data_IF_880943938763
#
_entry.id   IF_880943938763
#
_cell.length_a   1.000
_cell.length_b   1.000
_cell.length_c   1.000
_cell.angle_alpha   90.00
_cell.angle_beta   90.00
_cell.angle_gamma   90.00
#
_symmetry.space_group_name_H-M   'P 1'
#
loop_
_entity.id
_entity.type
_entity.pdbx_description
1 polymer ?
#
# COMPACT_ATOMS: atom_id res chain seq x y z
N UNK A 1 6.65 -11.67 -29.19
CA UNK A 1 6.45 -10.79 -29.93
C UNK A 1 7.12 -9.45 -29.62
N UNK A 2 7.85 -8.55 -30.03
CA UNK A 2 8.77 -7.42 -29.97
C UNK A 2 7.75 -6.48 -29.20
N UNK A 3 7.33 -5.76 -28.22
CA UNK A 3 6.58 -4.29 -28.40
C UNK A 3 6.95 -3.36 -29.04
N UNK A 4 6.24 -3.05 -29.71
CA UNK A 4 6.18 -1.83 -30.44
C UNK A 4 6.32 -0.38 -29.81
N UNK A 5 7.08 0.15 -29.06
CA UNK A 5 6.91 1.17 -28.42
C UNK A 5 6.94 2.73 -29.05
N UNK A 6 5.54 3.45 -27.99
CA UNK A 6 6.02 4.99 -28.57
C UNK A 6 7.28 5.86 -28.76
N UNK A 7 6.84 6.45 -29.69
CA UNK A 7 7.64 7.38 -29.95
C UNK A 7 8.32 8.54 -28.76
N UNK A 8 7.65 8.55 -27.62
CA UNK A 8 7.59 9.56 -26.58
C UNK A 8 8.82 9.33 -25.65
N UNK A 9 9.09 7.95 -25.77
CA UNK A 9 10.41 7.49 -24.65
C UNK A 9 11.88 7.83 -25.12
N UNK A 10 11.72 9.32 -25.25
CA UNK A 10 13.17 9.75 -26.10
C UNK A 10 14.79 10.15 -25.47
N UNK A 11 14.29 9.87 -24.24
CA UNK A 11 15.07 10.57 -23.48
C UNK A 11 16.18 9.55 -22.40
N UNK A 12 15.95 8.23 -22.25
CA UNK A 12 16.60 7.04 -21.86
C UNK A 12 17.76 6.53 -22.57
N UNK A 13 18.47 6.20 -21.98
CA UNK A 13 19.92 5.32 -22.19
C UNK A 13 19.33 3.90 -22.73
N UNK A 14 19.62 3.61 -23.56
CA UNK A 14 18.72 2.66 -24.07
C UNK A 14 19.07 1.14 -23.26
N UNK A 15 19.88 1.54 -22.07
CA UNK A 15 20.07 0.57 -21.01
C UNK A 15 18.76 0.21 -20.16
N UNK A 16 18.78 1.31 -19.61
CA UNK A 16 17.96 1.83 -18.83
C UNK A 16 16.23 0.96 -19.13
N UNK A 17 15.98 1.76 -20.72
CA UNK A 17 14.48 1.49 -21.14
C UNK A 17 14.81 -0.15 -21.32
N UNK A 18 15.86 -0.85 -21.11
CA UNK A 18 15.74 -2.38 -21.52
C UNK A 18 15.20 -3.37 -20.39
N UNK A 19 15.82 -2.58 -18.98
CA UNK A 19 15.69 -2.84 -17.84
C UNK A 19 14.24 -2.56 -17.31
N UNK A 20 13.50 -1.56 -17.56
CA UNK A 20 12.32 -1.25 -17.49
C UNK A 20 11.61 -2.35 -18.16
N UNK A 21 11.51 -2.33 -19.35
CA UNK A 21 10.87 -3.21 -20.28
C UNK A 21 11.10 -4.68 -19.91
N UNK A 22 11.84 -5.32 -19.67
CA UNK A 22 12.05 -6.83 -18.71
C UNK A 22 11.41 -6.63 -17.80
N UNK A 23 11.37 -5.90 -16.77
CA UNK A 23 10.63 -5.77 -15.35
C UNK A 23 9.22 -5.92 -15.58
N UNK A 24 8.51 -5.12 -16.59
CA UNK A 24 7.00 -4.96 -17.06
C UNK A 24 6.99 -6.36 -17.76
N UNK A 25 7.74 -7.12 -18.41
CA UNK A 25 7.28 -8.45 -19.12
C UNK A 25 7.21 -9.23 -17.65
N UNK A 26 8.71 -9.59 -16.84
CA UNK A 26 8.66 -9.97 -16.10
C UNK A 26 7.07 -10.03 -14.95
N UNK A 27 6.91 -8.99 -14.64
CA UNK A 27 5.82 -8.46 -13.63
C UNK A 27 4.31 -9.13 -14.49
N UNK A 28 3.72 -8.72 -15.61
CA UNK A 28 2.72 -9.85 -16.22
C UNK A 28 2.60 -11.10 -16.34
N UNK A 29 4.24 -11.47 -16.92
CA UNK A 29 4.24 -12.86 -16.68
C UNK A 29 3.59 -13.65 -15.44
N UNK A 30 4.22 -12.61 -14.25
CA UNK A 30 4.19 -13.41 -13.00
C UNK A 30 2.85 -13.66 -12.60
N UNK A 31 2.09 -11.96 -13.24
CA UNK A 31 0.99 -11.87 -12.85
C UNK A 31 -0.04 -12.88 -13.28
N UNK A 32 -0.18 -13.61 -14.64
CA UNK A 32 -0.87 -14.71 -15.46
C UNK A 32 -0.69 -15.79 -14.80
N UNK A 33 0.43 -16.01 -14.27
CA UNK A 33 0.80 -17.30 -13.62
C UNK A 33 0.30 -17.19 -11.80
N UNK A 34 0.09 -15.93 -11.45
CA UNK A 34 -0.44 -15.91 -10.20
C UNK A 34 -2.14 -15.80 -10.24
N UNK A 35 -2.45 -15.39 -11.28
CA UNK A 35 -4.30 -15.37 -11.60
C UNK A 35 -4.66 -16.39 -11.76
N UNK A 36 -3.92 -17.51 -12.67
CA UNK A 36 -4.00 -19.05 -13.53
C UNK A 36 -3.99 -20.00 -12.44
N UNK A 37 -3.01 -19.77 -11.72
CA UNK A 37 -2.47 -20.95 -11.23
C UNK A 37 -2.60 -20.92 -9.33
N UNK A 38 -2.01 -19.29 -9.13
CA UNK A 38 -2.12 -19.20 -7.72
C UNK A 38 -0.83 -19.63 -7.13
N UNK A 39 0.23 -19.54 -7.95
CA UNK A 39 1.30 -19.04 -7.68
C UNK A 39 2.11 -17.86 -7.92
N UNK A 40 2.38 -17.02 -7.01
CA UNK A 40 2.85 -15.80 -6.10
C UNK A 40 3.96 -15.70 -6.06
N UNK A 41 5.15 -16.78 -6.11
CA UNK A 41 6.67 -16.90 -5.46
C UNK A 41 7.29 -15.76 -6.57
N UNK A 42 6.79 -15.77 -8.08
CA UNK A 42 7.57 -14.98 -9.48
C UNK A 42 7.49 -13.56 -9.08
N UNK A 43 6.01 -13.41 -8.67
CA UNK A 43 5.31 -12.34 -8.28
C UNK A 43 6.09 -11.37 -7.23
N UNK A 44 6.75 -12.03 -6.49
CA UNK A 44 7.19 -11.61 -5.19
C UNK A 44 8.20 -11.04 -5.35
N UNK A 45 9.02 -11.48 -6.54
CA UNK A 45 10.97 -11.27 -6.85
C UNK A 45 10.24 -9.90 -7.02
N UNK A 46 9.10 -9.33 -8.25
CA UNK A 46 9.11 -7.86 -8.91
C UNK A 46 8.34 -7.12 -8.40
N UNK A 47 7.25 -7.57 -7.61
CA UNK A 47 6.38 -6.11 -7.09
C UNK A 47 6.59 -6.83 -5.61
N UNK A 48 6.03 -5.69 -5.02
CA UNK A 48 5.69 -5.38 -3.57
C UNK A 48 4.74 -6.04 -2.83
N UNK A 49 4.79 -6.65 -1.90
CA UNK A 49 3.52 -7.90 -0.69
C UNK A 49 2.52 -7.12 -0.97
N UNK A 50 1.99 -5.87 -1.24
CA UNK A 50 0.24 -5.07 -1.37
C UNK A 50 0.04 -5.96 -2.97
N UNK A 51 0.84 -6.14 -3.82
CA UNK A 51 0.28 -6.27 -5.03
C UNK A 51 -0.05 -7.17 -5.60
N UNK A 52 1.22 -8.45 -4.46
CA UNK A 52 1.19 -10.23 -4.65
C UNK A 52 -0.60 -10.39 -3.64
N UNK A 53 -0.90 -9.49 -2.63
CA UNK A 53 -2.04 -9.68 -2.08
C UNK A 53 -3.24 -9.65 -2.63
N UNK A 54 -3.31 -8.65 -3.56
CA UNK A 54 -4.16 -8.24 -3.94
C UNK A 54 -4.57 -8.92 -5.24
N UNK A 55 -3.69 -9.34 -6.32
CA UNK A 55 -3.50 -10.60 -7.03
C UNK A 55 -4.26 -11.99 -6.42
N UNK A 56 -3.75 -12.46 -5.21
CA UNK A 56 -3.81 -13.27 -4.35
C UNK A 56 -5.60 -13.89 -4.19
N UNK A 57 -5.72 -12.30 -3.30
CA UNK A 57 -7.09 -12.04 -3.20
C UNK A 57 -8.60 -12.06 -4.88
N UNK A 58 -7.98 -11.59 -5.88
CA UNK A 58 -8.45 -11.54 -6.94
C UNK A 58 -8.72 -12.65 -7.67
N UNK A 59 -7.92 -13.34 -7.91
CA UNK A 59 -7.53 -15.55 -7.84
C UNK A 59 -8.67 -16.06 -6.98
N UNK A 60 -8.66 -15.47 -6.16
CA UNK A 60 -9.72 -16.38 -4.88
C UNK A 60 -11.22 -16.19 -4.84
N UNK A 61 -11.85 -14.43 -5.50
CA UNK A 61 -12.81 -14.40 -6.08
C UNK A 61 -13.32 -14.53 -7.37
N UNK A 62 -12.19 -14.85 -8.25
CA UNK A 62 -12.60 -15.30 -9.46
C UNK A 62 -12.77 -16.92 -9.41
N UNK A 63 -12.03 -17.76 -8.95
CA UNK A 63 -12.48 -19.37 -8.51
C UNK A 63 -13.75 -19.30 -7.49
N UNK A 64 -14.23 -18.31 -6.33
CA UNK A 64 -15.67 -18.21 -5.83
C UNK A 64 -16.51 -18.35 -6.63
N UNK A 65 -16.28 -17.58 -7.94
CA UNK A 65 -17.44 -17.17 -8.95
C UNK A 65 -17.62 -17.84 -10.04
N UNK A 66 -16.87 -19.52 -10.06
CA UNK A 66 -16.46 -20.31 -11.26
C UNK A 66 -15.93 -19.65 -12.39
N UNK A 67 -15.22 -18.54 -12.40
CA UNK A 67 -14.41 -17.74 -13.34
C UNK A 67 -13.18 -18.41 -13.61
N UNK A 68 -12.75 -18.78 -14.68
CA UNK A 68 -11.31 -19.32 -15.01
C UNK A 68 -10.57 -18.71 -15.86
N UNK A 69 -9.53 -17.86 -15.61
CA UNK A 69 -8.80 -17.45 -16.93
C UNK A 69 -7.86 -18.24 -17.69
N UNK A 70 -7.86 -18.01 -19.07
CA UNK A 70 -7.41 -18.98 -19.82
C UNK A 70 -6.31 -18.68 -20.60
N UNK A 71 -6.22 -17.01 -20.83
CA UNK A 71 -5.23 -16.45 -21.80
C UNK A 71 -5.13 -14.65 -21.26
N UNK A 72 -3.71 -14.87 -21.38
CA UNK A 72 -3.47 -13.32 -20.75
C UNK A 72 -2.64 -12.58 -22.09
N UNK A 73 -2.79 -11.43 -22.52
CA UNK A 73 -1.65 -11.04 -23.26
C UNK A 73 -1.79 -9.26 -22.89
N UNK A 74 -0.69 -8.61 -23.01
CA UNK A 74 -0.71 -7.16 -22.63
C UNK A 74 0.34 -6.44 -23.98
N UNK A 75 -0.33 -4.84 -23.64
CA UNK A 75 0.72 -4.09 -24.93
C UNK A 75 0.96 -3.02 -24.54
N UNK A 76 1.98 -2.40 -23.76
CA UNK A 76 3.39 -1.21 -23.33
C UNK A 76 1.99 0.38 -24.56
N UNK A 77 1.63 0.84 -23.82
CA UNK A 77 1.04 1.89 -24.62
C UNK A 77 1.87 3.51 -23.88
N UNK A 78 2.27 3.36 -22.78
CA UNK A 78 3.43 4.64 -22.69
C UNK A 78 4.24 4.34 -21.70
N UNK A 79 5.75 5.31 -21.39
CA UNK A 79 6.53 5.24 -20.50
C UNK A 79 6.48 6.45 -20.18
N UNK A 80 6.79 6.83 -19.19
CA UNK A 80 7.35 8.34 -18.61
C UNK A 80 7.92 7.90 -17.31
N UNK A 81 9.20 8.96 -16.97
CA UNK A 81 10.19 8.73 -15.53
C UNK A 81 10.18 10.42 -15.58
N UNK A 82 10.02 10.16 -13.86
CA UNK A 82 10.11 11.38 -13.55
C UNK A 82 11.18 10.88 -11.79
N UNK A 83 12.42 11.54 -12.25
CA UNK A 83 13.39 11.30 -11.12
C UNK A 83 13.56 10.22 -11.30
N UNK A 84 13.39 9.72 -10.24
CA UNK A 84 13.68 7.89 -9.51
C UNK A 84 12.74 7.25 -10.00
N UNK A 85 11.64 7.50 -10.53
CA UNK A 85 10.02 7.38 -10.22
C UNK A 85 9.99 6.66 -11.92
N UNK A 86 9.62 5.59 -12.30
CA UNK A 86 8.62 5.48 -13.80
C UNK A 86 7.44 4.89 -14.15
N UNK A 87 6.44 5.33 -14.35
CA UNK A 87 5.02 5.44 -15.05
C UNK A 87 5.17 4.78 -16.08
N UNK A 88 4.29 3.43 -16.04
CA UNK A 88 4.25 2.65 -17.18
C UNK A 88 2.80 2.19 -17.62
N UNK A 89 2.14 2.71 -18.66
CA UNK A 89 0.57 2.79 -18.91
C UNK A 89 0.64 1.81 -20.07
N UNK A 90 0.37 0.38 -19.86
CA UNK A 90 -0.04 -0.57 -20.61
C UNK A 90 -1.49 -1.40 -20.71
N UNK A 91 -1.78 -1.93 -21.85
CA UNK A 91 -3.05 -2.57 -21.80
C UNK A 91 -3.16 -3.89 -21.93
N UNK A 92 -3.82 -4.51 -21.46
CA UNK A 92 -4.23 -6.28 -20.54
C UNK A 92 -5.52 -6.67 -21.63
N UNK A 93 -5.36 -7.65 -22.51
CA UNK A 93 -6.27 -8.50 -22.99
C UNK A 93 -6.63 -10.06 -22.20
N UNK A 94 -7.58 -10.07 -21.55
CA UNK A 94 -7.64 -10.89 -20.27
C UNK A 94 -8.63 -12.14 -21.40
N UNK A 95 -8.58 -13.52 -21.50
CA UNK A 95 -9.60 -14.13 -21.72
C UNK A 95 -9.90 -15.04 -20.93
N UNK A 96 -11.15 -15.21 -20.48
CA UNK A 96 -11.69 -16.05 -19.31
C UNK A 96 -12.77 -16.84 -19.65
N UNK A 97 -13.50 -17.72 -19.00
CA UNK A 97 -14.26 -18.57 -19.00
C UNK A 97 -15.43 -18.60 -17.84
N UNK A 98 -16.85 -18.07 -18.04
CA UNK A 98 -17.78 -17.84 -17.29
C UNK A 98 -18.45 -18.52 -17.76
N UNK A 99 -19.29 -19.76 -16.74
CA UNK A 99 -20.68 -21.02 -16.82
C UNK A 99 -20.23 -21.53 -17.54
N UNK A 100 -18.78 -21.83 -18.70
CA UNK A 100 -18.70 -22.14 -20.23
C UNK A 100 -19.02 -21.39 -21.34
N UNK A 101 -18.95 -20.05 -21.36
CA UNK A 101 -18.76 -19.28 -22.05
C UNK A 101 -17.47 -18.71 -22.17
N UNK A 102 -16.59 -18.50 -23.36
CA UNK A 102 -15.64 -17.87 -23.19
C UNK A 102 -15.92 -16.33 -23.24
N UNK A 103 -15.21 -15.58 -22.50
CA UNK A 103 -15.26 -14.06 -22.56
C UNK A 103 -14.03 -12.95 -23.12
N UNK A 104 -13.81 -11.94 -23.03
CA UNK A 104 -12.50 -11.10 -23.13
C UNK A 104 -12.82 -9.98 -22.50
N UNK A 105 -12.28 -9.72 -21.64
CA UNK A 105 -11.69 -8.03 -21.11
C UNK A 105 -10.69 -7.60 -21.12
N UNK A 106 -10.51 -6.22 -21.52
CA UNK A 106 -9.83 -5.73 -21.56
C UNK A 106 -9.20 -4.33 -20.93
N UNK A 107 -7.94 -4.53 -20.02
CA UNK A 107 -8.00 -3.23 -19.07
C UNK A 107 -6.62 -2.62 -19.03
N UNK A 108 -7.14 -1.66 -18.85
CA UNK A 108 -5.89 -0.53 -19.08
C UNK A 108 -5.45 -0.41 -17.11
N UNK A 109 -3.65 -0.83 -17.30
CA UNK A 109 -2.73 -0.77 -16.04
C UNK A 109 -1.79 0.60 -16.16
N UNK A 110 -1.85 1.12 -14.96
CA UNK A 110 -0.92 1.99 -14.88
C UNK A 110 -0.15 1.62 -13.56
N UNK A 111 1.16 1.32 -14.10
CA UNK A 111 2.22 0.82 -13.35
C UNK A 111 3.04 1.95 -12.79
N UNK A 112 3.82 1.83 -11.82
CA UNK A 112 4.72 2.63 -10.94
C UNK A 112 5.83 2.07 -10.61
N UNK A 113 6.82 2.09 -10.54
CA UNK A 113 7.99 1.09 -10.77
C UNK A 113 9.05 1.91 -10.26
N UNK A 114 9.65 1.75 -9.05
CA UNK A 114 10.83 2.49 -7.97
C UNK A 114 12.04 1.24 -7.93
N UNK A 115 13.16 1.99 -7.61
CA UNK A 115 14.57 1.53 -7.43
C UNK A 115 14.39 1.19 -6.32
N UNK A 116 14.54 0.12 -5.52
CA UNK A 116 14.65 -0.18 -4.12
C UNK A 116 16.10 -0.33 -3.61
N UNK A 117 16.77 0.80 -3.24
CA UNK A 117 18.16 1.03 -3.09
C UNK A 117 18.79 0.56 -1.78
N UNK A 118 17.85 -0.28 -1.38
CA UNK A 118 18.05 -1.71 -0.23
C UNK A 118 18.45 -2.89 -0.69
N UNK A 119 17.68 -3.32 -1.61
CA UNK A 119 17.91 -4.33 -2.40
C UNK A 119 18.91 -4.54 -3.94
N UNK A 120 19.31 -3.00 -4.16
CA UNK A 120 19.58 -2.91 -5.88
C UNK A 120 18.84 -3.57 -6.65
N UNK A 121 17.70 -3.57 -6.66
CA UNK A 121 16.54 -3.74 -7.70
C UNK A 121 15.20 -2.53 -7.83
N UNK A 122 14.62 -2.58 -8.73
CA UNK A 122 13.22 -1.82 -9.13
C UNK A 122 12.37 -3.08 -9.34
N UNK A 123 11.14 -2.07 -8.47
CA UNK A 123 9.92 -2.95 -8.47
C UNK A 123 8.96 -2.42 -8.78
N UNK A 124 7.55 -3.21 -9.19
CA UNK A 124 6.44 -2.71 -9.57
C UNK A 124 5.98 -2.35 -8.01
N UNK A 125 5.67 -0.84 -7.46
CA UNK A 125 5.15 -0.90 -5.84
C UNK A 125 3.82 -0.11 -6.03
N UNK A 126 3.42 0.10 -7.37
CA UNK A 126 1.38 0.18 -7.29
C UNK A 126 1.27 0.01 -8.84
N UNK A 127 0.27 -0.79 -8.82
CA UNK A 127 -0.59 -0.91 -10.27
C UNK A 127 -1.96 -0.50 -9.92
N UNK A 128 -2.58 0.53 -10.69
CA UNK A 128 -3.83 0.51 -10.89
C UNK A 128 -4.27 0.35 -12.05
N UNK A 129 -5.29 -0.27 -12.03
CA UNK A 129 -6.10 -1.08 -13.11
C UNK A 129 -7.63 -0.88 -13.52
N UNK A 130 -7.89 -0.83 -14.62
CA UNK A 130 -9.88 -0.21 -15.05
C UNK A 130 -9.63 -1.28 -16.51
N UNK A 131 -10.72 -1.71 -16.47
CA UNK A 131 -11.69 -2.36 -17.56
C UNK A 131 -11.62 -1.16 -18.52
N UNK A 132 -11.56 -1.35 -19.75
CA UNK A 132 -11.55 -0.24 -20.71
C UNK A 132 -12.49 -1.14 -21.91
N UNK A 133 -13.76 -0.48 -21.94
CA UNK A 133 -15.00 -0.82 -22.95
C UNK A 133 -14.11 -0.35 -24.32
N UNK A 134 -13.57 -1.32 -25.05
CA UNK A 134 -12.72 -1.25 -26.31
C UNK A 134 -13.80 -1.14 -27.54
N UNK A 135 -14.60 -0.10 -28.11
CA UNK A 135 -14.89 -0.35 -29.04
C UNK A 135 -16.44 -0.86 -29.30
N UNK A 136 -16.86 -0.48 -29.33
CA UNK A 136 -18.35 -0.99 -29.15
C UNK A 136 -19.41 0.29 -29.74
N UNK A 137 -19.72 0.81 -30.99
CA UNK A 137 -20.37 1.43 -31.52
C UNK A 137 -22.01 1.18 -30.75
N UNK A 138 -22.83 1.70 -30.25
CA UNK A 138 -23.99 1.31 -29.87
C UNK A 138 -25.04 0.69 -30.62
N UNK A 139 -25.18 -0.50 -29.75
CA UNK A 139 -26.30 -1.49 -29.54
C UNK A 139 -26.81 -1.95 -28.20
N UNK A 140 -27.56 -1.12 -27.78
CA UNK A 140 -28.35 -1.09 -26.90
C UNK A 140 -29.20 -2.46 -26.89
N UNK A 141 -28.17 -2.66 -26.21
CA UNK A 141 -28.81 -4.40 -25.63
C UNK A 141 -27.97 -4.90 -24.43
N UNK A 142 -27.98 -3.75 -23.19
CA UNK A 142 -26.69 -5.19 -22.40
C UNK A 142 -27.55 -6.13 -21.49
N UNK A 143 -27.57 -7.04 -21.79
CA UNK A 143 -28.29 -8.21 -20.99
C UNK A 143 -27.94 -8.10 -19.72
N UNK A 144 -28.54 -8.04 -18.89
CA UNK A 144 -29.02 -7.90 -16.98
C UNK A 144 -27.73 -8.48 -16.50
N UNK A 145 -27.17 -9.72 -17.26
CA UNK A 145 -26.08 -10.86 -17.00
C UNK A 145 -24.64 -10.02 -17.24
N UNK A 146 -24.87 -9.44 -17.98
CA UNK A 146 -23.18 -8.85 -18.17
C UNK A 146 -23.27 -7.35 -17.39
N UNK A 147 -24.37 -6.89 -17.04
CA UNK A 147 -24.44 -5.95 -16.14
C UNK A 147 -23.82 -6.90 -14.85
N UNK A 148 -24.49 -7.91 -14.35
CA UNK A 148 -24.14 -8.41 -12.94
C UNK A 148 -22.34 -8.76 -13.36
N UNK A 149 -21.63 -8.69 -14.35
CA UNK A 149 -19.99 -9.80 -14.23
C UNK A 149 -19.95 -8.38 -14.53
N UNK A 150 -20.26 -7.41 -15.08
CA UNK A 150 -19.63 -6.05 -15.08
C UNK A 150 -19.57 -5.34 -13.65
N UNK A 151 -20.73 -5.38 -12.73
CA UNK A 151 -20.44 -4.74 -11.32
C UNK A 151 -19.78 -5.84 -10.47
N UNK A 152 -19.67 -6.88 -10.90
CA UNK A 152 -18.77 -7.85 -10.16
C UNK A 152 -17.25 -7.66 -10.43
N UNK A 153 -17.15 -7.92 -11.47
CA UNK A 153 -15.76 -6.94 -12.17
C UNK A 153 -15.40 -5.74 -11.76
N UNK A 154 -16.18 -4.75 -11.65
CA UNK A 154 -16.45 -3.32 -10.51
C UNK A 154 -16.31 -3.70 -9.56
N UNK A 155 -17.19 -4.41 -9.10
CA UNK A 155 -17.16 -4.81 -7.02
C UNK A 155 -15.32 -5.23 -7.29
N UNK A 156 -14.95 -6.25 -8.45
CA UNK A 156 -13.37 -6.48 -8.53
C UNK A 156 -12.89 -5.57 -8.47
N UNK A 157 -12.79 -4.49 -9.17
CA UNK A 157 -12.23 -3.33 -9.27
C UNK A 157 -11.58 -2.61 -8.27
N UNK A 158 -13.17 -2.73 -7.70
CA UNK A 158 -12.59 -1.70 -6.51
C UNK A 158 -12.15 -2.48 -5.32
N UNK A 159 -11.63 -3.76 -5.27
CA UNK A 159 -10.98 -4.07 -4.64
C UNK A 159 -9.27 -3.13 -4.35
N UNK A 160 -9.89 -2.02 -4.85
CA UNK A 160 -8.54 -1.13 -4.30
C UNK A 160 -8.22 -1.65 -3.10
N UNK A 161 -7.28 -2.06 -2.59
CA UNK A 161 -6.61 -2.29 -1.32
C UNK A 161 -6.93 -1.04 -0.51
N UNK A 162 -8.03 -0.61 0.29
CA UNK A 162 -8.11 0.41 0.75
C UNK A 162 -6.84 0.17 2.24
N UNK A 163 -6.00 0.68 1.81
CA UNK A 163 -4.53 1.06 2.51
C UNK A 163 -4.86 1.85 3.69
N UNK A 164 -6.00 2.41 3.53
CA UNK A 164 -6.57 3.42 4.85
C UNK A 164 -6.67 2.15 5.79
N UNK A 165 -7.75 1.74 5.84
CA UNK A 165 -8.73 0.67 6.25
C UNK A 165 -7.08 -0.55 6.63
N UNK A 166 -6.21 -0.92 5.88
CA UNK A 166 -5.91 -2.03 5.78
C UNK A 166 -4.67 -1.94 6.81
N UNK A 167 -3.96 -0.53 7.23
CA UNK A 167 -2.87 -0.10 7.82
C UNK A 167 -3.86 0.10 9.69
N UNK A 168 -4.87 0.36 9.47
CA UNK A 168 -5.87 0.07 10.68
C UNK A 168 -5.83 -0.93 11.28
N UNK A 169 -6.81 -1.67 10.51
CA UNK A 169 -6.34 -3.49 10.79
C UNK A 169 -4.71 -4.00 11.11
N UNK A 170 -4.24 -4.00 10.44
CA UNK A 170 -2.96 -3.84 11.05
C UNK A 170 -2.56 -3.52 12.63
N UNK A 171 -2.68 -2.09 12.55
CA UNK A 171 -2.21 -1.58 14.01
C UNK A 171 -3.41 -1.91 15.23
N UNK A 172 -4.54 -2.04 14.90
CA UNK A 172 -5.37 -2.72 15.69
C UNK A 172 -5.09 -4.23 16.03
N UNK A 173 -4.75 -5.19 15.14
CA UNK A 173 -4.57 -6.43 15.35
C UNK A 173 -3.37 -6.62 16.11
N UNK A 174 -2.07 -5.29 16.88
CA UNK A 174 -1.36 -5.05 17.45
C UNK A 174 -1.44 -5.53 18.86
N UNK A 175 -2.90 -4.41 18.88
CA UNK A 175 -3.02 -4.08 20.86
C UNK A 175 -2.46 -5.20 21.71
N UNK A 176 -2.15 -4.90 22.36
CA UNK A 176 -1.74 -6.32 23.87
C UNK A 176 -0.14 -6.63 23.32
N UNK A 177 0.00 -6.18 22.43
CA UNK A 177 1.69 -6.35 22.39
C UNK A 177 2.70 -5.62 23.04
N UNK A 178 3.43 -6.62 24.26
CA UNK A 178 4.50 -6.05 25.24
C UNK A 178 5.61 -6.04 24.71
N UNK A 179 6.20 -4.95 24.74
CA UNK A 179 7.93 -4.91 24.55
C UNK A 179 8.69 -6.21 25.76
N UNK A 180 9.83 -6.35 25.16
CA UNK A 180 10.45 -7.32 25.71
C UNK A 180 11.48 -6.80 26.93
N UNK A 181 11.68 -7.75 27.54
CA UNK A 181 12.72 -7.32 28.27
C UNK A 181 14.45 -7.71 28.12
N UNK A 182 14.41 -8.58 27.01
CA UNK A 182 15.70 -8.53 26.01
C UNK A 182 15.26 -9.11 24.67
N UNK A 183 16.35 -9.71 23.83
CA UNK A 183 15.77 -10.03 22.63
C UNK A 183 15.33 -11.42 21.96
N UNK A 184 14.67 -11.60 22.82
CA UNK A 184 13.88 -13.28 22.33
C UNK A 184 12.61 -13.38 22.83
N UNK A 185 11.80 -13.92 22.18
CA UNK A 185 10.34 -14.24 22.17
C UNK A 185 9.83 -12.76 21.55
N UNK A 186 10.23 -12.84 20.45
CA UNK A 186 9.74 -11.30 20.22
C UNK A 186 8.24 -10.77 19.42
N UNK A 187 8.08 -12.44 18.59
CA UNK A 187 6.64 -12.59 18.39
C UNK A 187 5.78 -12.66 19.46
N UNK A 188 6.20 -13.26 20.19
CA UNK A 188 5.00 -13.16 21.31
C UNK A 188 4.29 -12.26 22.00
N UNK A 189 3.03 -11.83 22.09
CA UNK A 189 2.36 -10.92 22.32
C UNK A 189 2.50 -10.54 23.91
N UNK A 190 3.02 -11.38 24.77
CA UNK A 190 3.14 -11.63 26.21
C UNK A 190 4.39 -12.20 27.28
N UNK A 191 4.88 -13.28 26.00
CA UNK A 191 6.18 -13.91 27.07
C UNK A 191 7.27 -13.20 26.96
N UNK A 192 8.20 -13.26 27.33
CA UNK A 192 9.12 -12.26 27.67
C UNK A 192 9.07 -10.68 27.84
N UNK A 193 7.71 -10.37 28.09
CA UNK A 193 7.34 -9.15 28.38
C UNK A 193 8.13 -8.35 29.68
N UNK A 194 8.80 -6.62 28.81
CA UNK A 194 9.63 -6.11 30.24
C UNK A 194 9.59 -4.40 29.94
N UNK A 195 10.26 -3.84 29.99
CA UNK A 195 10.53 -2.39 29.74
C UNK A 195 12.06 -2.29 29.06
N UNK A 196 12.75 -3.13 28.27
CA UNK A 196 13.62 -2.63 28.02
C UNK A 196 14.37 -2.61 26.23
N UNK A 197 12.77 -2.06 25.63
CA UNK A 197 12.76 -1.70 24.25
C UNK A 197 12.98 -2.66 23.29
N UNK A 198 13.12 -3.79 23.42
CA UNK A 198 13.05 -5.24 23.00
C UNK A 198 11.93 -5.23 22.19
N UNK A 199 11.60 -5.46 20.68
CA UNK A 199 10.60 -5.38 20.17
C UNK A 199 11.09 -6.51 18.41
N UNK A 200 9.79 -7.22 18.13
CA UNK A 200 9.50 -7.18 16.58
C UNK A 200 9.92 -6.23 15.66
N UNK A 201 9.25 -4.82 16.09
CA UNK A 201 9.43 -3.70 15.11
C UNK A 201 10.38 -3.19 15.19
N UNK A 202 11.07 -3.34 16.43
CA UNK A 202 12.59 -3.12 16.68
C UNK A 202 13.82 -3.64 15.50
N UNK A 203 13.24 -4.92 15.50
CA UNK A 203 14.06 -6.23 14.87
C UNK A 203 13.78 -6.09 13.45
N UNK A 204 12.50 -5.99 12.98
CA UNK A 204 12.60 -5.67 11.60
C UNK A 204 13.31 -4.27 10.91
N UNK A 205 12.91 -3.38 11.92
CA UNK A 205 13.67 -2.11 11.50
C UNK A 205 15.37 -2.49 11.43
N UNK A 206 15.49 -3.05 12.20
CA UNK A 206 17.15 -3.18 12.32
C UNK A 206 17.79 -2.16 13.19
N UNK A 207 16.26 -1.68 14.28
CA UNK A 207 17.18 -0.98 15.48
C UNK A 207 16.37 -1.34 16.80
N UNK A 208 17.11 -2.23 17.49
CA UNK A 208 16.74 -3.06 18.83
C UNK A 208 17.85 -3.53 19.78
N UNK A 209 17.61 -2.57 20.63
CA UNK A 209 16.72 -2.08 21.35
C UNK A 209 17.00 -0.64 20.77
N UNK A 210 15.26 0.13 20.75
CA UNK A 210 15.19 1.51 20.63
C UNK A 210 13.63 1.77 20.83
N UNK A 211 13.33 3.11 21.41
CA UNK A 211 11.67 3.59 21.13
C UNK A 211 11.60 3.54 20.11
N UNK A 212 10.22 2.80 20.40
CA UNK A 212 9.61 2.25 19.39
C UNK A 212 7.74 2.86 18.23
N UNK A 213 7.83 3.67 18.85
CA UNK A 213 6.51 4.38 18.48
C UNK A 213 6.34 4.54 16.81
N UNK A 214 7.82 5.53 16.57
CA UNK A 214 7.99 6.09 15.02
C UNK A 214 8.10 4.96 13.94
N UNK A 215 8.82 3.88 15.08
CA UNK A 215 9.26 2.44 13.80
C UNK A 215 8.04 1.44 14.01
N UNK A 216 7.04 1.36 14.84
CA UNK A 216 5.76 0.57 14.94
C UNK A 216 4.68 1.57 14.03
N UNK A 217 4.40 2.63 13.31
CA UNK A 217 4.00 2.82 12.12
C UNK A 217 4.87 2.78 11.15
N UNK A 218 5.97 2.96 10.87
CA UNK A 218 6.56 2.61 9.58
C UNK A 218 6.44 1.11 9.56
N UNK A 219 6.30 -0.22 10.34
CA UNK A 219 6.08 -1.13 10.44
C UNK A 219 4.75 -2.00 10.17
N UNK A 220 3.53 -0.87 10.79
CA UNK A 220 2.20 -1.10 10.53
C UNK A 220 2.09 -0.89 8.61
N UNK A 221 2.78 0.71 8.04
CA UNK A 221 2.77 0.99 6.96
C UNK A 221 2.94 -0.36 6.12
N UNK A 222 4.27 -0.69 6.18
CA UNK A 222 5.24 -2.27 5.38
C UNK A 222 3.84 -3.28 5.63
N UNK A 223 3.71 -3.63 6.46
CA UNK A 223 2.68 -4.49 7.33
C UNK A 223 1.17 -4.50 6.02
N UNK A 224 0.86 -3.79 5.86
CA UNK A 224 -0.10 -2.87 4.95
C UNK A 224 -0.04 -3.03 3.40
N UNK A 225 1.13 -2.97 3.20
CA UNK A 225 1.66 -2.83 2.09
C UNK A 225 1.33 -1.39 1.29
N UNK A 226 1.39 -0.13 1.92
CA UNK A 226 1.54 0.82 2.12
C UNK A 226 2.80 1.73 1.60
N UNK A 227 3.10 2.10 0.17
CA UNK A 227 4.36 2.39 -0.09
C UNK A 227 5.14 3.55 0.61
N UNK A 228 6.12 3.82 0.71
CA UNK A 228 7.13 4.53 1.61
C UNK A 228 6.75 5.55 0.68
N UNK A 229 6.27 6.07 -0.26
CA UNK A 229 6.02 7.73 -0.87
C UNK A 229 5.03 7.83 -0.16
N UNK A 230 4.00 7.42 0.37
CA UNK A 230 2.63 7.34 1.11
C UNK A 230 3.57 7.58 2.58
N UNK A 231 3.95 6.44 2.85
CA UNK A 231 4.22 6.68 4.82
C UNK A 231 6.32 6.35 4.38
N UNK A 232 6.37 7.03 4.57
CA UNK A 232 8.24 6.97 4.40
C UNK A 232 8.26 6.20 5.77
N UNK A 233 9.43 5.45 6.14
CA UNK A 233 10.11 4.59 6.46
C UNK A 233 11.12 5.13 8.05
N UNK A 234 10.21 5.56 9.18
CA UNK A 234 10.91 6.40 9.60
C UNK A 234 11.25 5.93 11.39
N UNK A 235 12.17 6.19 12.35
CA UNK A 235 12.44 5.30 13.53
C UNK A 235 12.36 6.72 14.61
N UNK A 236 12.24 7.89 14.18
CA UNK A 236 11.75 9.30 14.96
C UNK A 236 10.90 10.29 14.95
N UNK A 237 10.07 10.15 15.75
CA UNK A 237 8.82 11.00 15.26
C UNK A 237 9.28 12.29 14.50
N UNK A 238 10.02 12.99 15.00
CA UNK A 238 10.31 14.67 14.48
C UNK A 238 10.81 14.09 13.07
N UNK A 239 10.96 13.23 12.64
CA UNK A 239 11.92 12.82 11.48
C UNK A 239 10.66 12.37 10.57
N UNK A 240 9.87 11.53 11.40
CA UNK A 240 8.40 11.29 10.56
C UNK A 240 7.52 12.77 10.66
N UNK A 241 7.69 13.51 11.54
CA UNK A 241 6.49 14.92 11.16
C UNK A 241 7.37 15.57 10.11
N UNK A 242 8.58 15.74 10.22
CA UNK A 242 9.49 16.50 9.14
C UNK A 242 9.20 15.62 7.65
N UNK A 243 8.87 14.69 7.44
CA UNK A 243 8.97 14.18 6.15
C UNK A 243 7.70 14.22 5.21
N UNK A 244 6.71 14.31 6.66
CA UNK A 244 4.98 14.80 6.34
C UNK A 244 5.16 15.81 5.84
N UNK A 245 5.67 17.11 6.45
CA UNK A 245 5.99 17.97 5.94
C UNK A 245 6.61 18.59 4.59
N UNK A 246 7.44 17.95 4.65
CA UNK A 246 8.24 18.22 3.13
C UNK A 246 7.66 17.55 2.25
N UNK A 247 6.77 16.92 2.19
CA UNK A 247 5.44 15.81 1.49
C UNK A 247 4.37 16.95 1.53
N UNK A 248 3.94 18.41 2.18
CA UNK A 248 2.88 18.58 2.46
C UNK A 248 1.18 18.55 2.31
N UNK A 249 1.70 16.93 3.32
CA UNK A 249 0.54 16.44 3.78
C UNK A 249 0.20 16.09 5.38
N UNK A 250 1.01 17.38 6.26
CA UNK A 250 1.19 17.82 7.49
C UNK A 250 0.29 18.76 8.01
N UNK A 251 -0.92 18.85 8.70
CA UNK A 251 -1.59 19.44 9.29
C UNK A 251 -1.47 19.54 11.16
N UNK A 252 -1.65 21.18 11.03
CA UNK A 252 -1.56 21.38 12.49
C UNK A 252 -3.08 21.38 13.26
N UNK A 253 -2.98 20.66 14.41
CA UNK A 253 -4.29 20.50 15.54
C UNK A 253 -4.47 22.15 15.49
N UNK A 254 -5.95 21.85 16.23
CA UNK A 254 -6.48 23.09 16.90
C UNK A 254 -5.46 23.83 17.95
N UNK A 255 -4.76 23.03 18.69
CA UNK A 255 -3.91 23.47 19.72
C UNK A 255 -2.86 24.25 19.01
N UNK A 256 -2.31 23.98 18.05
CA UNK A 256 -1.41 24.96 17.06
C UNK A 256 -1.82 25.43 15.99
N UNK A 257 -2.97 26.21 16.19
CA UNK A 257 -3.92 27.40 15.15
C UNK A 257 -3.98 26.66 13.59
N UNK A 258 -4.08 25.28 13.83
CA UNK A 258 -4.56 24.67 12.35
C UNK A 258 -6.40 24.64 12.93
N UNK A 259 -6.60 24.30 11.79
CA UNK A 259 -8.12 24.07 11.38
C UNK A 259 -7.89 22.45 11.00
N UNK A 260 -7.30 21.76 10.52
CA UNK A 260 -7.92 20.18 10.24
C UNK A 260 -8.51 19.31 10.84
N UNK A 261 -9.58 18.62 10.66
CA UNK A 261 -10.67 17.59 11.07
C UNK A 261 -9.82 16.43 11.10
N UNK A 262 -9.20 15.43 11.67
CA UNK A 262 -8.33 14.43 11.40
C UNK A 262 -9.29 13.68 10.90
N UNK A 263 -9.01 12.35 9.84
CA UNK A 263 -9.89 11.45 9.51
C UNK A 263 -9.12 10.24 9.77
N UNK A 264 -10.22 8.88 9.91
CA UNK A 264 -9.25 7.26 10.17
C UNK A 264 -7.80 7.29 9.42
N UNK A 265 -7.05 6.71 9.58
CA UNK A 265 -5.74 6.40 8.77
C UNK A 265 -5.01 7.42 9.03
N UNK A 266 -5.00 8.47 9.36
CA UNK A 266 -4.16 9.88 9.78
C UNK A 266 -3.20 9.40 10.78
N UNK A 267 -1.95 10.09 10.90
CA UNK A 267 -0.84 9.45 11.92
C UNK A 267 -0.58 10.82 12.55
N UNK A 268 -1.35 10.46 13.87
CA UNK A 268 -1.24 11.93 14.70
C UNK A 268 0.63 12.02 15.38
N UNK A 269 0.60 13.13 15.09
CA UNK A 269 2.05 13.72 16.46
C UNK A 269 1.85 14.46 17.96
N UNK A 270 2.63 14.40 18.51
CA UNK A 270 2.62 14.76 19.82
C UNK A 270 3.43 15.38 20.37
N UNK A 271 3.77 16.61 21.07
CA UNK A 271 4.89 16.74 21.78
C UNK A 271 4.67 18.28 22.22
N UNK A 272 5.58 18.93 22.20
CA UNK A 272 5.39 20.33 23.07
C UNK A 272 5.99 21.77 21.85
N UNK A 273 6.23 21.32 20.81
CA UNK A 273 6.71 22.44 19.69
C UNK A 273 6.36 21.87 18.57
N UNK A 274 5.91 23.27 17.52
CA UNK A 274 6.26 22.63 16.11
C UNK A 274 6.95 22.12 15.05
N UNK A 275 8.46 21.68 16.03
CA UNK A 275 9.67 21.73 15.18
C UNK A 275 10.04 20.48 15.97
N UNK A 276 9.26 19.71 16.82
CA UNK A 276 10.12 18.23 16.76
C UNK A 276 8.95 17.51 17.89
N UNK A 277 8.44 16.25 17.63
CA UNK A 277 7.36 15.52 18.26
C UNK A 277 8.36 14.36 18.81
N UNK A 278 7.67 14.15 19.89
CA UNK A 278 8.03 13.09 20.93
C UNK A 278 7.18 11.73 20.69
N UNK A 279 6.30 11.42 20.25
CA UNK A 279 5.15 10.28 19.96
C UNK A 279 4.32 10.68 18.76
N UNK A 280 4.05 9.64 18.42
CA UNK A 280 3.09 9.12 17.22
C UNK A 280 2.53 7.64 16.97
N UNK A 281 1.37 7.71 16.16
CA UNK A 281 0.74 6.46 16.40
C UNK A 281 -0.35 7.11 15.16
N UNK A 282 -1.52 5.88 14.75
CA UNK A 282 -2.09 5.92 13.85
C UNK A 282 -3.64 6.12 14.61
N UNK A 283 -4.60 7.12 13.58
CA UNK A 283 -5.77 7.18 14.25
C UNK A 283 -6.58 6.34 13.61
N UNK A 284 -7.71 5.62 14.64
CA UNK A 284 -8.46 4.43 14.02
C UNK A 284 -9.73 4.48 14.48
N UNK A 285 -10.29 5.58 15.12
CA UNK A 285 -11.84 6.42 15.18
C UNK A 285 -11.77 7.89 15.34
N UNK A 286 -13.00 8.25 14.89
CA UNK A 286 -12.62 9.96 14.77
C UNK A 286 -14.12 10.00 15.42
N UNK A 287 -14.25 10.91 16.03
CA UNK A 287 -15.42 11.81 17.04
C UNK A 287 -15.41 13.42 16.55
N UNK A 288 -16.54 13.98 16.85
CA UNK A 288 -16.72 15.34 16.90
C UNK A 288 -15.95 16.04 17.75
N UNK A 289 -15.56 15.60 18.89
CA UNK A 289 -14.11 16.10 19.94
C UNK A 289 -13.00 15.14 20.41
N UNK A 290 -12.92 13.68 20.41
CA UNK A 290 -11.99 13.11 20.34
C UNK A 290 -11.68 11.99 18.80
N UNK A 291 -10.27 11.65 19.13
CA UNK A 291 -9.76 10.91 17.91
C UNK A 291 -9.56 9.20 18.85
N UNK A 292 -9.80 8.56 18.40
CA UNK A 292 -9.27 7.10 19.45
C UNK A 292 -7.93 6.66 18.50
N UNK A 293 -7.10 6.18 18.84
CA UNK A 293 -5.39 5.90 18.36
C UNK A 293 -5.27 4.61 18.63
N UNK A 294 -4.06 4.17 17.81
CA UNK A 294 -3.16 2.77 18.26
C UNK A 294 -1.91 3.34 17.90
N UNK A 295 -1.06 3.12 18.99
CA UNK A 295 0.12 3.69 18.91
C UNK A 295 1.42 2.47 19.39
N UNK A 296 2.39 2.59 19.23
CA UNK A 296 3.28 1.46 19.80
C UNK A 296 4.61 2.30 20.89
N UNK A 297 4.98 1.79 22.10
CA UNK A 297 6.07 2.42 23.19
C UNK A 297 5.00 3.48 24.17
N UNK A 298 3.63 2.68 23.90
CA UNK A 298 3.05 3.65 25.28
C UNK A 298 2.74 2.59 26.28
N UNK A 299 3.09 2.96 27.46
CA UNK A 299 3.55 2.62 28.62
C UNK A 299 3.90 0.99 28.71
N UNK A 300 5.24 1.02 27.27
CA UNK A 300 6.07 -0.43 27.10
C UNK A 300 5.15 -1.59 26.52
N UNK A 301 4.24 -0.95 25.52
CA UNK A 301 3.21 -2.14 24.93
C UNK A 301 2.65 -1.12 23.47
N UNK A 302 1.80 -2.14 23.01
CA UNK A 302 0.94 -1.42 22.14
C UNK A 302 -0.27 -1.72 22.60
N UNK A 303 -0.83 0.22 22.35
CA UNK A 303 -2.44 0.59 23.36
C UNK A 303 -3.40 0.94 22.49
N UNK A 304 -3.91 1.07 22.47
CA UNK A 304 -5.36 1.66 21.77
C UNK A 304 -6.51 2.69 22.91
N UNK A 305 -6.04 3.93 22.45
CA UNK A 305 -6.54 4.88 23.72
C UNK A 305 -7.38 6.35 23.08
N UNK A 306 -7.73 7.45 23.58
CA UNK A 306 -8.11 8.76 23.50
C UNK A 306 -7.38 9.73 23.69
N UNK A 307 -7.41 10.69 22.29
CA UNK A 307 -7.07 12.42 22.57
C UNK A 307 -8.21 13.02 22.84
N UNK A 308 -8.65 13.84 23.46
CA UNK A 308 -9.63 15.39 23.10
C UNK A 308 -9.11 15.88 22.14
N UNK A 309 -9.66 16.16 21.22
CA UNK A 309 -9.29 17.16 19.77
C UNK A 309 -8.50 18.77 20.40
N UNK A 310 -9.06 19.07 21.48
CA UNK A 310 -8.29 20.12 21.87
C UNK A 310 -7.03 19.84 22.83
N UNK A 311 -6.82 18.67 22.99
CA UNK A 311 -5.44 18.30 24.05
C UNK A 311 -4.11 18.80 23.28
N UNK A 312 -3.87 19.80 24.35
CA UNK A 312 -2.43 20.70 24.12
C UNK A 312 -1.21 19.97 23.50
N UNK A 313 -1.27 18.56 24.05
CA UNK A 313 0.13 18.05 23.48
C UNK A 313 -0.07 17.92 22.04
N UNK A 314 -1.46 17.61 20.77
CA UNK A 314 -1.53 17.13 19.63
C UNK A 314 -0.91 18.43 18.71
N UNK A 315 -0.21 18.44 18.14
CA UNK A 315 0.85 19.07 17.52
C UNK A 315 -0.14 19.37 15.71
N UNK A 316 -0.26 17.80 15.42
CA UNK A 316 -1.07 17.81 14.35
C UNK A 316 -1.11 16.27 13.67
N UNK A 317 -1.27 16.34 12.61
CA UNK A 317 -1.81 15.18 12.26
C UNK A 317 -1.14 14.95 10.72
N UNK A 318 -0.74 14.20 10.24
CA UNK A 318 -0.02 13.87 8.67
C UNK A 318 -1.60 12.97 8.05
N UNK A 319 -1.83 13.06 6.58
CA UNK A 319 -2.77 12.94 5.83
C UNK A 319 -2.36 12.23 4.90
N UNK A 320 -1.65 10.99 4.97
CA UNK A 320 -1.48 10.07 3.56
C UNK A 320 -2.47 10.11 2.74
N UNK A 321 -1.89 10.39 1.10
CA UNK A 321 -2.77 10.18 0.04
C UNK A 321 -2.45 8.47 -0.20
N UNK A 322 -3.11 7.66 0.26
CA UNK A 322 -3.79 6.40 0.38
C UNK A 322 -3.70 5.93 -1.33
#
# INVERSE_FOLDING_TARGET
MVPILPAEAAGLEDTERVEILELVESYMDSRETAVMTGDTESLRTVAVNGIVNDENAHRITLSENNVSVSDMSFQISGIDIEDTITFVTLYESMEYVDDGVVNTADIEHNLTIMYDEAYDVAKVVSDSYRETVSGFQSCSYVSEEIQAVSEALYSLNSINTDYCAEIVRVAESQVGYKEKASNSDLDSFTANAGSANYTKYGQWYGLNPAAWCAIFVSWCASEAGVSTSVIPKYSSCSTGMKNFKDMDCFYYSSAYNGSYTPEVGDIFFTGTSTTSSSHTGIVVEVSSTQITVVDGNWSDKVSRHTYNLTDSSLIGFASPIY
#
